data_IF_930548664141
#
_entry.id   IF_930548664141
#
_cell.length_a   1.000
_cell.length_b   1.000
_cell.length_c   1.000
_cell.angle_alpha   90.00
_cell.angle_beta   90.00
_cell.angle_gamma   90.00
#
_symmetry.space_group_name_H-M   'P 1'
#
loop_
_entity.id
_entity.type
_entity.pdbx_description
1 polymer ?
#
# COMPACT_ATOMS: atom_id res chain seq x y z
N UNK A 1 13.35 -50.56 -42.90
CA UNK A 1 12.35 -51.27 -42.14
C UNK A 1 10.81 -50.86 -41.66
N UNK A 2 10.26 -51.65 -42.04
CA UNK A 2 8.76 -51.32 -42.42
C UNK A 2 8.58 -49.53 -42.76
N UNK A 3 7.89 -48.96 -43.25
CA UNK A 3 6.21 -49.20 -44.41
C UNK A 3 5.35 -48.60 -43.94
N UNK A 4 4.92 -47.46 -44.70
CA UNK A 4 3.31 -47.69 -45.16
C UNK A 4 2.47 -46.92 -44.81
N UNK A 5 2.25 -45.27 -44.75
CA UNK A 5 1.05 -44.50 -45.77
C UNK A 5 -0.10 -44.58 -45.81
N UNK A 6 -0.89 -43.81 -46.08
CA UNK A 6 -2.34 -44.07 -46.25
C UNK A 6 -3.43 -43.99 -45.04
N UNK A 7 -4.53 -43.29 -45.14
CA UNK A 7 -5.47 -42.71 -46.50
C UNK A 7 -6.48 -41.72 -45.59
N UNK A 8 -6.37 -40.98 -46.12
CA UNK A 8 -7.76 -40.01 -46.47
C UNK A 8 -9.42 -40.72 -45.87
N UNK A 9 -10.14 -40.21 -45.32
CA UNK A 9 -11.60 -40.11 -46.05
C UNK A 9 -13.07 -40.01 -45.39
N UNK A 10 -13.59 -38.29 -45.70
CA UNK A 10 -14.80 -38.20 -45.61
C UNK A 10 -15.78 -39.47 -45.02
N UNK A 11 -16.24 -38.97 -43.86
CA UNK A 11 -17.77 -39.63 -43.74
C UNK A 11 -18.85 -38.52 -42.84
N UNK A 12 -19.45 -37.89 -43.62
CA UNK A 12 -20.81 -36.81 -42.69
C UNK A 12 -21.98 -37.89 -42.21
N UNK A 13 -22.11 -36.96 -40.94
CA UNK A 13 -23.51 -36.67 -40.42
C UNK A 13 -24.28 -38.17 -39.99
N UNK A 14 -24.16 -38.79 -38.51
CA UNK A 14 -25.40 -39.20 -38.31
C UNK A 14 -25.65 -39.11 -36.67
N UNK A 15 -26.50 -38.03 -36.54
CA UNK A 15 -27.36 -38.10 -35.29
C UNK A 15 -26.72 -37.36 -34.23
N UNK A 16 -27.20 -36.13 -33.57
CA UNK A 16 -27.76 -36.13 -32.44
C UNK A 16 -28.24 -36.78 -31.51
N UNK A 17 -27.16 -37.25 -30.18
CA UNK A 17 -28.34 -36.89 -28.87
C UNK A 17 -27.69 -36.62 -27.54
N UNK A 18 -28.28 -35.91 -27.41
CA UNK A 18 -27.95 -34.41 -26.40
C UNK A 18 -26.95 -35.34 -25.17
N UNK A 19 -26.33 -34.10 -24.56
CA UNK A 19 -26.47 -33.78 -23.12
C UNK A 19 -24.70 -34.26 -22.90
N UNK A 20 -24.18 -32.80 -22.68
CA UNK A 20 -23.40 -32.08 -21.50
C UNK A 20 -22.75 -30.45 -22.22
N UNK A 21 -23.30 -29.83 -21.72
CA UNK A 21 -22.25 -28.62 -21.47
C UNK A 21 -22.35 -27.89 -20.28
N UNK A 22 -21.68 -28.03 -18.99
CA UNK A 22 -21.21 -27.00 -18.16
C UNK A 22 -21.49 -25.84 -18.43
N UNK A 23 -22.50 -24.48 -17.96
CA UNK A 23 -22.56 -23.33 -17.47
C UNK A 23 -21.14 -23.17 -16.83
N UNK A 24 -20.09 -22.85 -16.23
CA UNK A 24 -19.67 -22.19 -15.10
C UNK A 24 -20.01 -20.86 -14.66
N UNK A 25 -20.83 -20.93 -13.69
CA UNK A 25 -21.26 -19.74 -13.12
C UNK A 25 -20.36 -18.24 -13.09
N UNK A 26 -20.46 -17.31 -13.79
CA UNK A 26 -19.56 -16.37 -14.03
C UNK A 26 -18.86 -15.83 -12.71
N UNK A 27 -17.57 -16.08 -12.82
CA UNK A 27 -16.31 -16.14 -11.96
C UNK A 27 -16.65 -14.47 -10.73
N UNK A 28 -16.97 -13.88 -10.19
CA UNK A 28 -17.23 -12.39 -9.61
C UNK A 28 -15.27 -12.26 -9.94
N UNK A 29 -15.06 -11.10 -10.82
CA UNK A 29 -13.98 -10.90 -11.27
C UNK A 29 -14.17 -10.02 -10.05
N UNK A 30 -12.89 -10.27 -9.37
CA UNK A 30 -12.62 -9.43 -8.08
C UNK A 30 -11.76 -7.97 -8.70
N UNK A 31 -12.64 -7.10 -8.71
CA UNK A 31 -11.80 -5.87 -9.19
C UNK A 31 -10.48 -5.88 -7.80
N UNK A 32 -9.55 -6.17 -8.27
CA UNK A 32 -8.34 -5.16 -8.07
C UNK A 32 -8.76 -3.84 -7.30
N UNK A 33 -9.12 -3.54 -6.27
CA UNK A 33 -9.25 -2.22 -6.30
C UNK A 33 -8.14 -1.67 -6.67
N UNK A 34 -7.63 -0.59 -7.54
CA UNK A 34 -6.44 0.02 -7.07
C UNK A 34 -5.78 1.14 -6.04
N UNK A 35 -5.09 0.51 -5.93
CA UNK A 35 -4.63 0.97 -4.15
C UNK A 35 -4.85 2.63 -4.23
N UNK A 36 -5.77 2.92 -3.23
CA UNK A 36 -6.30 4.38 -3.05
C UNK A 36 -4.55 5.04 -2.87
N UNK A 37 -4.97 6.71 -3.10
CA UNK A 37 -3.68 7.40 -2.97
C UNK A 37 -3.49 7.64 -2.18
N UNK A 38 -2.56 7.65 -1.44
CA UNK A 38 -2.37 7.67 0.55
C UNK A 38 -2.59 8.69 0.83
N UNK A 39 -4.14 9.63 1.85
CA UNK A 39 -4.37 10.57 2.09
C UNK A 39 -2.90 10.92 2.28
N UNK A 40 -2.99 12.85 2.06
CA UNK A 40 -1.46 13.72 2.44
C UNK A 40 -1.49 13.30 3.51
N UNK A 41 -0.50 13.79 4.32
CA UNK A 41 -0.30 13.83 5.93
C UNK A 41 -1.12 15.23 6.31
N UNK A 42 -1.11 15.15 7.03
CA UNK A 42 -2.25 16.18 7.70
C UNK A 42 -1.14 17.03 8.50
N UNK A 43 -1.20 18.67 7.98
CA UNK A 43 0.08 19.34 9.08
C UNK A 43 0.17 19.32 10.00
N UNK A 44 1.30 19.29 11.16
CA UNK A 44 1.32 19.35 12.47
C UNK A 44 2.48 18.10 13.07
N UNK A 45 2.26 18.22 14.09
CA UNK A 45 3.27 17.32 15.30
C UNK A 45 2.71 15.89 15.13
N UNK A 46 3.33 14.72 14.53
CA UNK A 46 2.46 13.33 14.97
C UNK A 46 4.01 13.08 16.19
N UNK A 47 2.97 12.23 16.84
CA UNK A 47 3.91 11.37 18.10
C UNK A 47 3.80 9.89 17.58
N UNK A 48 5.35 9.16 17.35
CA UNK A 48 5.53 8.05 16.68
C UNK A 48 6.32 7.05 18.16
N UNK A 49 5.00 5.83 18.24
CA UNK A 49 5.37 4.80 19.28
C UNK A 49 6.27 3.65 18.53
N UNK A 50 7.49 3.65 19.26
CA UNK A 50 8.42 2.36 18.10
C UNK A 50 7.86 1.00 18.92
N UNK A 51 8.21 -0.32 18.18
CA UNK A 51 7.82 -0.97 19.14
C UNK A 51 8.55 -1.76 20.43
N UNK A 52 9.61 -0.98 20.89
CA UNK A 52 10.51 -1.14 21.90
C UNK A 52 9.75 -0.21 23.02
N UNK A 53 8.38 0.49 22.62
CA UNK A 53 7.57 1.45 23.67
C UNK A 53 8.50 3.05 23.59
N UNK A 54 9.63 3.32 23.34
CA UNK A 54 10.41 4.63 22.82
C UNK A 54 9.15 5.74 21.81
N UNK A 55 8.87 6.99 22.18
CA UNK A 55 8.58 8.03 21.66
C UNK A 55 9.22 8.96 20.75
N UNK A 56 9.11 8.49 19.34
CA UNK A 56 9.31 10.03 18.54
C UNK A 56 8.40 10.86 17.98
N UNK A 57 9.10 11.99 17.89
CA UNK A 57 8.19 13.10 16.79
C UNK A 57 8.47 13.09 15.41
N UNK A 58 7.28 13.31 14.84
CA UNK A 58 7.29 13.94 13.62
C UNK A 58 6.50 15.51 12.91
N UNK A 59 7.28 16.57 12.93
CA UNK A 59 6.63 17.20 12.36
C UNK A 59 6.07 17.55 10.80
N UNK A 60 5.04 17.65 10.30
CA UNK A 60 5.32 17.76 8.62
C UNK A 60 4.84 19.17 8.02
N UNK A 61 5.28 20.35 7.46
CA UNK A 61 4.87 21.22 7.19
C UNK A 61 4.69 21.72 5.78
N UNK A 62 3.72 22.78 5.57
CA UNK A 62 3.06 23.12 4.63
C UNK A 62 3.84 23.19 3.27
N UNK A 63 5.16 23.45 3.36
CA UNK A 63 6.08 23.46 2.55
C UNK A 63 6.44 22.47 1.93
N UNK A 64 6.29 21.05 2.38
CA UNK A 64 6.54 19.81 1.87
C UNK A 64 7.96 19.53 2.62
N UNK A 65 7.94 20.12 3.69
CA UNK A 65 9.28 19.54 4.63
C UNK A 65 9.01 18.99 5.51
N UNK A 66 9.61 18.03 6.54
CA UNK A 66 9.73 17.27 7.92
C UNK A 66 10.94 17.75 8.37
N UNK A 67 10.64 17.47 10.21
CA UNK A 67 11.43 17.40 10.87
C UNK A 67 11.29 16.66 11.90
N UNK A 68 11.85 15.26 12.38
CA UNK A 68 11.62 14.33 13.25
C UNK A 68 12.30 14.43 14.31
N UNK A 69 12.21 13.57 15.73
CA UNK A 69 13.03 13.63 16.56
C UNK A 69 12.69 11.83 16.64
N UNK A 70 13.85 11.38 17.19
CA UNK A 70 13.80 9.83 17.41
C UNK A 70 13.68 9.49 18.98
N UNK A 71 13.41 8.53 19.23
CA UNK A 71 13.07 8.53 20.90
C UNK A 71 14.60 8.73 21.24
N UNK A 72 15.57 8.54 20.88
CA UNK A 72 16.85 8.95 21.75
C UNK A 72 17.12 10.91 21.51
N UNK A 73 15.89 11.53 21.59
CA UNK A 73 16.19 12.83 21.18
C UNK A 73 17.32 13.56 19.78
N UNK A 74 17.61 12.30 18.78
CA UNK A 74 18.25 12.47 17.58
C UNK A 74 17.34 12.86 16.19
N UNK A 75 17.94 14.57 15.81
CA UNK A 75 17.20 14.90 15.20
C UNK A 75 17.30 15.09 13.65
N UNK A 76 16.45 14.76 13.07
CA UNK A 76 16.17 14.55 11.22
C UNK A 76 15.37 15.64 10.76
N UNK A 77 15.51 15.72 9.69
CA UNK A 77 14.86 16.67 8.81
C UNK A 77 14.98 16.07 7.22
N UNK A 78 14.15 16.79 6.31
CA UNK A 78 13.91 16.71 5.03
C UNK A 78 12.87 16.96 4.14
N UNK A 79 12.53 16.75 2.88
CA UNK A 79 11.27 16.40 2.33
C UNK A 79 10.64 15.21 2.25
N UNK A 80 9.41 15.36 2.13
CA UNK A 80 8.30 14.38 2.11
C UNK A 80 7.57 14.52 0.25
N UNK A 81 7.08 13.11 0.12
CA UNK A 81 6.29 13.03 -0.78
C UNK A 81 5.01 12.10 -0.52
N UNK A 82 3.75 11.88 -1.41
CA UNK A 82 2.87 10.59 -0.83
C UNK A 82 3.02 10.42 -2.47
N UNK A 83 3.62 9.33 -2.64
CA UNK A 83 3.69 8.33 -3.98
C UNK A 83 3.00 7.29 -3.58
N UNK A 84 2.48 6.09 -4.69
CA UNK A 84 2.06 4.81 -4.42
C UNK A 84 1.42 4.43 -2.82
N UNK A 85 0.80 4.75 -2.90
CA UNK A 85 -0.29 4.64 -1.33
C UNK A 85 0.89 5.08 -0.20
N UNK A 86 1.63 5.39 -0.36
CA UNK A 86 2.97 5.64 1.21
C UNK A 86 3.46 7.25 1.22
N UNK A 87 3.52 7.47 2.46
CA UNK A 87 4.53 8.76 3.06
C UNK A 87 5.74 8.42 2.71
N UNK A 88 6.73 9.17 1.53
CA UNK A 88 7.92 8.87 1.47
C UNK A 88 8.59 9.84 2.12
N UNK A 89 9.44 9.72 3.03
CA UNK A 89 10.22 10.63 3.63
C UNK A 89 12.15 10.33 2.90
N UNK A 90 12.42 11.76 2.48
CA UNK A 90 13.63 11.91 1.69
C UNK A 90 14.49 13.02 2.44
N UNK A 91 15.62 12.30 3.71
CA UNK A 91 16.49 12.92 4.30
C UNK A 91 17.43 13.96 4.14
N UNK A 92 17.68 15.07 4.59
CA UNK A 92 18.57 15.86 4.23
C UNK A 92 20.28 15.05 4.41
N UNK A 93 21.22 15.08 3.25
CA UNK A 93 22.48 14.44 3.57
C UNK A 93 22.32 13.08 2.58
N UNK A 94 23.51 12.13 2.96
CA UNK A 94 23.19 11.12 1.80
C UNK A 94 22.38 9.27 2.44
N UNK A 95 21.66 9.65 3.49
CA UNK A 95 20.44 8.74 3.72
C UNK A 95 19.48 8.60 3.15
N UNK A 96 19.00 7.08 2.49
CA UNK A 96 18.43 6.73 1.42
C UNK A 96 16.64 7.33 1.41
N UNK A 97 15.91 8.00 0.88
CA UNK A 97 14.62 7.82 1.15
C UNK A 97 13.98 6.37 1.26
N UNK A 98 12.74 6.81 2.75
CA UNK A 98 12.52 5.63 3.12
C UNK A 98 10.53 6.04 3.39
N UNK A 99 10.04 5.35 2.63
CA UNK A 99 8.30 5.23 2.27
C UNK A 99 7.82 4.14 3.30
N UNK A 100 6.89 4.77 3.73
CA UNK A 100 5.80 4.12 4.99
C UNK A 100 4.61 4.12 4.11
N UNK A 101 3.81 2.75 5.20
CA UNK A 101 2.70 2.19 4.10
C UNK A 101 1.69 2.40 5.38
N UNK A 102 0.84 3.35 5.43
CA UNK A 102 -0.04 3.53 6.57
C UNK A 102 -1.51 2.35 6.40
N UNK A 103 -2.03 2.04 7.77
CA UNK A 103 -3.21 1.29 7.68
C UNK A 103 -4.40 2.13 8.31
N UNK A 104 -5.63 1.79 8.28
CA UNK A 104 -6.73 2.57 8.02
C UNK A 104 -6.75 3.12 9.98
N UNK A 105 -6.97 4.40 10.06
CA UNK A 105 -6.47 5.23 11.47
C UNK A 105 -8.06 4.65 12.20
N UNK A 106 -8.01 4.03 13.53
CA UNK A 106 -8.76 3.53 14.39
C UNK A 106 -9.50 4.99 15.21
N UNK A 107 -10.73 4.31 15.82
CA UNK A 107 -11.71 5.78 16.25
C UNK A 107 -10.84 6.98 16.68
N UNK A 108 -10.07 6.83 17.67
CA UNK A 108 -9.08 7.97 17.79
C UNK A 108 -8.29 8.89 17.29
N UNK A 109 -8.13 8.26 15.47
CA UNK A 109 -7.16 8.85 14.69
C UNK A 109 -5.88 8.00 14.17
N UNK A 110 -5.12 7.29 15.50
CA UNK A 110 -4.19 6.86 15.62
C UNK A 110 -4.52 5.55 14.83
N UNK A 111 -3.25 5.29 14.03
CA UNK A 111 -2.87 4.49 12.89
C UNK A 111 -1.93 3.77 13.14
N UNK A 112 -1.43 2.53 12.33
CA UNK A 112 0.10 1.54 12.56
C UNK A 112 0.48 1.91 10.75
N UNK A 113 1.54 2.45 10.72
CA UNK A 113 2.30 2.66 10.09
C UNK A 113 3.66 1.71 9.90
N UNK A 114 4.40 1.14 8.22
CA UNK A 114 4.72 0.53 8.32
C UNK A 114 6.28 0.74 7.01
N UNK A 115 7.22 0.95 7.60
CA UNK A 115 8.65 1.60 6.59
C UNK A 115 8.96 0.11 5.40
N UNK A 116 9.26 0.53 4.71
CA UNK A 116 9.93 -0.28 3.78
C UNK A 116 11.08 -1.17 4.07
N UNK A 117 11.39 -1.05 5.28
CA UNK A 117 12.71 -2.12 5.93
C UNK A 117 12.09 -2.49 6.55
N UNK A 118 10.52 -2.94 6.78
CA UNK A 118 9.83 -3.65 7.91
C UNK A 118 9.52 -3.31 8.95
N UNK A 119 10.40 -1.85 9.39
CA UNK A 119 9.87 -1.35 11.04
C UNK A 119 8.70 -0.97 11.06
N UNK A 120 7.92 -1.29 11.93
CA UNK A 120 6.50 -0.66 12.10
C UNK A 120 6.62 0.21 13.57
N UNK A 121 5.73 1.00 13.29
CA UNK A 121 5.15 1.87 14.67
C UNK A 121 3.85 2.72 14.44
N UNK A 122 3.61 2.89 15.70
CA UNK A 122 1.84 3.72 16.46
C UNK A 122 2.01 5.12 16.17
N UNK A 123 1.50 5.47 15.18
CA UNK A 123 1.42 7.02 14.67
C UNK A 123 0.38 7.99 15.46
N UNK A 124 0.33 8.93 16.39
CA UNK A 124 -0.94 9.75 16.68
C UNK A 124 -0.76 10.77 15.77
N UNK A 125 -2.11 10.98 14.54
CA UNK A 125 -1.68 12.20 14.31
C UNK A 125 -1.96 13.70 15.34
N UNK A 126 -1.60 14.68 14.91
CA UNK A 126 -1.68 16.00 15.51
C UNK A 126 -3.27 15.88 15.53
N UNK A 127 -3.35 16.51 16.94
CA UNK A 127 -5.23 17.09 17.28
C UNK A 127 -5.80 17.87 16.44
N UNK A 128 -6.97 17.23 15.69
CA UNK A 128 -7.74 18.00 14.53
C UNK A 128 -7.27 20.03 14.60
N UNK A 129 -7.03 20.59 14.29
CA UNK A 129 -7.05 22.12 14.23
C UNK A 129 -8.67 22.33 14.87
N UNK A 130 -8.90 22.42 15.46
CA UNK A 130 -10.14 23.39 16.22
C UNK A 130 -10.13 24.28 15.17
N UNK A 131 -11.00 24.06 14.16
CA UNK A 131 -11.80 25.07 13.26
C UNK A 131 -12.68 25.96 13.92
N UNK A 132 -11.79 27.01 14.54
CA UNK A 132 -11.93 28.24 14.98
C UNK A 132 -13.28 28.53 13.84
N UNK A 133 -14.93 28.75 14.28
CA UNK A 133 -16.07 29.17 13.81
C UNK A 133 -15.73 30.91 13.72
#
# INVERSE_FOLDING_TARGET
>A
MKKIVLIASIAALAACSQQAEEAPAPAETAVAEAPAPAAEPVMGTYQVKYADGSMGEVTMNADGTWMGKDGKGVENKGTYVAKDGKTCFDPEGDAPEMCWKDEAPGADGTFTSTADDGTVVTVTPPAPAEATT
#
